data_IF_765329729681
#
_entry.id   IF_765329729681
#
_cell.length_a   1.000
_cell.length_b   1.000
_cell.length_c   1.000
_cell.angle_alpha   90.00
_cell.angle_beta   90.00
_cell.angle_gamma   90.00
#
_symmetry.space_group_name_H-M   'P 1'
#
loop_
_entity.id
_entity.type
_entity.pdbx_description
1 polymer ?
#
# COMPACT_ATOMS: atom_id res chain seq x y z
N UNK A 1 -13.93 15.08 11.19
CA UNK A 1 -13.27 14.86 10.04
C UNK A 1 -12.05 14.44 10.11
N UNK A 2 -11.89 12.60 9.89
CA UNK A 2 -11.02 12.19 9.90
C UNK A 2 -9.79 12.46 9.12
N UNK A 3 -8.47 12.42 9.85
CA UNK A 3 -7.51 12.31 8.41
C UNK A 3 -7.11 11.34 7.44
N UNK A 4 -7.44 9.91 8.10
CA UNK A 4 -7.40 9.13 7.10
C UNK A 4 -8.58 8.05 7.57
N UNK A 5 -8.77 7.47 6.38
CA UNK A 5 -10.05 6.53 6.45
C UNK A 5 -8.99 5.10 5.70
N UNK A 6 -9.18 3.99 6.40
CA UNK A 6 -8.30 2.71 5.73
C UNK A 6 -9.59 1.82 5.00
N UNK A 7 -9.15 1.07 3.95
CA UNK A 7 -10.66 0.37 3.53
C UNK A 7 -9.77 -1.23 2.94
N UNK A 8 -10.30 -2.11 3.03
CA UNK A 8 -9.47 -2.88 2.74
C UNK A 8 -9.66 -4.33 3.59
N UNK A 9 -8.82 -5.35 3.78
CA UNK A 9 -8.76 -6.58 4.11
C UNK A 9 -8.36 -6.65 5.36
N UNK A 10 -9.02 -7.17 6.60
CA UNK A 10 -8.29 -7.43 8.08
C UNK A 10 -8.22 -8.83 8.13
N UNK A 11 -6.82 -8.79 7.95
CA UNK A 11 -6.36 -10.57 8.28
C UNK A 11 -5.37 -10.93 9.04
N UNK A 12 -5.85 -12.22 9.82
CA UNK A 12 -4.89 -12.67 10.37
C UNK A 12 -3.71 -13.70 9.71
N UNK A 13 -2.35 -12.76 9.17
CA UNK A 13 -1.39 -13.25 8.55
C UNK A 13 -0.96 -14.88 9.17
N UNK A 14 -0.31 -15.50 8.37
CA UNK A 14 0.22 -16.93 9.25
C UNK A 14 1.44 -17.03 8.17
N UNK A 15 2.62 -17.28 8.54
CA UNK A 15 4.01 -16.58 8.05
C UNK A 15 4.61 -17.74 8.90
N UNK A 16 4.85 -18.62 7.50
CA UNK A 16 5.79 -19.42 7.41
C UNK A 16 7.27 -19.18 6.69
N UNK A 17 8.27 -19.76 7.54
CA UNK A 17 9.70 -19.10 7.82
C UNK A 17 10.22 -20.40 7.99
N UNK A 18 11.18 -21.24 6.93
CA UNK A 18 11.37 -22.36 7.20
C UNK A 18 10.49 -23.28 7.97
N UNK A 19 11.30 -23.71 9.09
CA UNK A 19 10.57 -24.34 9.98
C UNK A 19 9.79 -23.75 11.36
N UNK A 20 9.62 -22.68 10.89
CA UNK A 20 9.14 -21.26 12.19
C UNK A 20 7.80 -20.66 11.39
N UNK A 21 6.63 -20.87 12.29
CA UNK A 21 5.80 -20.31 12.00
C UNK A 21 5.56 -19.09 12.98
N UNK A 22 4.73 -17.69 12.36
CA UNK A 22 4.32 -16.33 13.38
C UNK A 22 3.55 -16.08 12.96
N UNK A 23 2.73 -15.43 13.81
CA UNK A 23 1.11 -14.86 13.55
C UNK A 23 1.21 -13.26 13.26
N UNK A 24 0.77 -12.67 12.47
CA UNK A 24 0.58 -10.93 12.03
C UNK A 24 -0.62 -10.83 11.57
N UNK A 25 -1.13 -9.50 12.04
CA UNK A 25 -2.02 -9.15 10.95
C UNK A 25 -1.67 -8.65 9.87
N UNK A 26 -2.62 -8.45 8.86
CA UNK A 26 -2.59 -8.12 7.42
C UNK A 26 -1.98 -6.76 7.06
N UNK A 27 -2.10 -6.45 5.86
CA UNK A 27 -1.94 -5.12 5.34
C UNK A 27 -2.32 -3.83 6.10
N UNK A 28 -3.94 -4.51 6.24
CA UNK A 28 -4.72 -2.88 6.69
C UNK A 28 -3.71 -2.68 8.39
N UNK A 29 -3.84 -3.49 8.84
CA UNK A 29 -3.15 -2.88 10.37
C UNK A 29 -1.32 -2.70 10.07
N UNK A 30 -0.80 -3.39 9.21
CA UNK A 30 0.37 -2.51 8.77
C UNK A 30 0.52 -1.62 8.82
N UNK A 31 -0.18 -0.92 7.79
CA UNK A 31 -0.34 0.77 6.67
C UNK A 31 -1.13 1.10 8.54
N UNK A 32 -2.19 0.73 9.44
CA UNK A 32 -2.47 1.78 10.75
C UNK A 32 -1.05 1.99 11.53
N UNK A 33 -0.58 0.62 11.44
CA UNK A 33 0.67 1.05 12.59
C UNK A 33 1.70 2.04 12.36
N UNK A 34 1.98 1.75 10.82
CA UNK A 34 3.35 2.63 10.13
C UNK A 34 3.09 3.98 10.25
N UNK A 35 1.62 4.37 9.65
CA UNK A 35 1.12 5.58 10.13
C UNK A 35 0.87 6.03 11.74
N UNK A 36 0.45 5.47 12.64
CA UNK A 36 0.69 5.92 14.16
C UNK A 36 2.30 5.80 14.65
N UNK A 37 3.07 4.98 13.83
CA UNK A 37 4.59 5.15 14.03
C UNK A 37 5.02 6.42 13.98
N UNK A 38 4.76 6.97 12.50
CA UNK A 38 5.05 7.66 12.03
C UNK A 38 4.43 8.99 12.55
N UNK A 39 3.18 9.17 12.83
CA UNK A 39 2.55 10.15 13.55
C UNK A 39 1.31 9.48 14.66
N UNK A 40 1.75 9.47 15.96
CA UNK A 40 0.60 9.03 16.72
C UNK A 40 -0.71 10.08 17.27
N UNK A 41 -0.34 11.21 16.47
CA UNK A 41 -1.76 12.38 16.68
C UNK A 41 -2.91 12.27 15.64
N UNK A 42 -2.45 11.11 14.46
CA UNK A 42 -3.22 10.97 13.01
C UNK A 42 -4.65 10.39 13.80
N UNK A 43 -5.78 11.00 13.00
CA UNK A 43 -7.32 10.26 13.63
C UNK A 43 -7.55 9.76 12.71
N UNK A 44 -7.37 8.06 12.94
CA UNK A 44 -7.69 6.69 11.75
C UNK A 44 -8.93 6.19 11.78
N UNK A 45 -9.22 6.07 10.83
CA UNK A 45 -10.38 5.25 10.81
C UNK A 45 -10.54 4.09 9.73
N UNK A 46 -10.64 3.01 10.44
CA UNK A 46 -10.55 1.61 9.92
C UNK A 46 -12.28 0.93 9.45
N UNK A 47 -12.41 0.81 7.91
CA UNK A 47 -13.18 0.18 7.56
C UNK A 47 -13.08 -1.10 6.38
N UNK A 48 -13.27 -2.41 7.34
CA UNK A 48 -12.37 -3.57 6.77
C UNK A 48 -13.70 -3.86 5.86
N UNK A 49 -13.66 -4.12 5.10
CA UNK A 49 -14.68 -4.62 3.92
C UNK A 49 -14.69 -6.07 3.73
N UNK A 50 -13.57 -6.89 4.21
CA UNK A 50 -13.54 -8.38 4.57
C UNK A 50 -12.70 -8.48 5.44
N UNK A 51 -12.74 -9.59 5.88
CA UNK A 51 -11.77 -10.69 6.79
C UNK A 51 -11.64 -12.20 6.54
N UNK A 52 -10.54 -12.41 6.98
CA UNK A 52 -9.98 -13.30 6.40
C UNK A 52 -8.34 -14.01 7.02
N UNK A 53 -8.00 -14.74 6.78
CA UNK A 53 -6.76 -15.49 6.76
C UNK A 53 -5.61 -15.18 5.56
N UNK A 54 -4.40 -15.09 5.74
CA UNK A 54 -3.63 -15.14 4.58
C UNK A 54 -2.55 -15.92 5.34
N UNK A 55 -1.91 -17.10 4.34
CA UNK A 55 -0.84 -17.87 4.16
C UNK A 55 0.21 -17.38 3.77
N UNK A 56 1.46 -16.96 4.19
CA UNK A 56 2.63 -16.52 3.48
C UNK A 56 3.61 -17.28 3.97
N UNK A 57 4.13 -17.52 2.88
CA UNK A 57 5.49 -18.94 2.47
C UNK A 57 6.62 -18.12 1.95
N UNK A 58 7.62 -17.69 3.17
CA UNK A 58 9.17 -17.26 2.88
C UNK A 58 9.85 -18.18 3.00
N UNK A 59 10.43 -18.14 1.44
CA UNK A 59 11.52 -19.20 0.88
C UNK A 59 12.93 -18.27 0.91
N UNK A 60 14.37 -19.00 1.56
CA UNK A 60 14.82 -18.58 1.93
C UNK A 60 16.28 -19.31 0.98
N UNK A 61 16.91 -18.88 -0.23
CA UNK A 61 17.68 -17.35 0.47
C UNK A 61 17.23 -15.95 -0.90
N UNK A 62 16.07 -16.79 -1.88
CA UNK A 62 15.69 -15.99 -2.78
C UNK A 62 14.60 -14.84 -2.19
N UNK A 63 14.48 -14.58 -0.97
CA UNK A 63 13.44 -13.46 -0.73
C UNK A 63 12.32 -13.54 -1.48
N UNK A 64 12.04 -14.37 -1.80
CA UNK A 64 10.63 -14.79 -2.58
C UNK A 64 9.62 -15.07 -1.68
N UNK A 65 8.58 -14.38 -1.48
CA UNK A 65 7.02 -14.83 -0.65
C UNK A 65 5.59 -15.19 -1.71
N UNK A 66 5.20 -16.28 -1.42
CA UNK A 66 4.09 -16.97 -2.10
C UNK A 66 2.72 -16.84 -0.82
N UNK A 67 1.91 -15.88 -1.32
CA UNK A 67 0.13 -15.61 -0.21
C UNK A 67 -0.44 -16.11 -0.75
N UNK A 68 -1.35 -16.57 0.16
CA UNK A 68 -2.35 -17.23 -0.65
C UNK A 68 -3.49 -16.64 0.69
N UNK A 69 -4.35 -15.68 0.38
CA UNK A 69 -5.91 -15.25 0.84
C UNK A 69 -6.79 -15.93 1.12
N UNK A 70 -6.86 -16.44 1.96
CA UNK A 70 -8.84 -16.89 2.37
C UNK A 70 -10.02 -16.22 3.12
N UNK A 71 -10.30 -15.37 2.33
CA UNK A 71 -11.51 -14.62 2.98
C UNK A 71 -12.97 -14.73 3.32
N UNK A 72 -13.32 -14.46 4.50
CA UNK A 72 -14.37 -14.58 5.05
C UNK A 72 -15.75 -15.02 4.00
N UNK A 73 -16.58 -15.79 3.54
CA UNK A 73 -18.15 -15.31 3.04
C UNK A 73 -18.73 -14.13 3.76
N UNK A 74 -18.72 -13.81 5.26
CA UNK A 74 -19.12 -12.72 5.60
C UNK A 74 -18.84 -11.38 4.88
N UNK A 75 -19.49 -10.87 4.16
CA UNK A 75 -19.40 -9.44 3.61
C UNK A 75 -19.48 -8.47 4.52
N UNK A 76 -18.34 -7.89 4.72
CA UNK A 76 -18.97 -6.28 5.59
C UNK A 76 -19.61 -5.25 4.75
N UNK A 77 -20.62 -4.55 4.90
CA UNK A 77 -20.98 -3.36 4.38
C UNK A 77 -19.76 -2.34 4.84
N UNK A 78 -18.52 -1.77 3.69
CA UNK A 78 -18.11 -0.79 4.03
C UNK A 78 -18.94 0.54 4.45
N UNK A 79 -17.65 0.74 5.85
CA UNK A 79 -18.89 1.92 6.79
C UNK A 79 -17.77 3.25 6.11
N UNK A 80 -18.40 4.31 5.39
CA UNK A 80 -17.95 5.23 4.66
C UNK A 80 -17.76 6.44 5.71
N UNK A 81 -16.75 7.04 5.98
CA UNK A 81 -15.80 8.01 6.85
C UNK A 81 -15.80 9.00 5.97
N UNK A 82 -16.38 10.14 6.67
CA UNK A 82 -15.56 11.76 6.71
C UNK A 82 -14.32 11.76 6.50
N UNK A 83 -13.27 11.82 6.03
CA UNK A 83 -11.98 11.97 5.91
C UNK A 83 -11.09 12.62 4.93
N UNK A 84 -9.96 13.41 5.15
CA UNK A 84 -9.25 14.30 4.20
C UNK A 84 -8.61 12.87 3.29
N UNK A 85 -8.28 12.29 3.14
CA UNK A 85 -7.92 11.25 2.67
C UNK A 85 -7.87 9.48 2.82
N UNK A 86 -8.15 8.74 2.09
CA UNK A 86 -9.26 7.33 1.52
C UNK A 86 -7.98 6.62 1.16
N UNK A 87 -7.97 5.39 1.82
CA UNK A 87 -6.43 5.02 1.26
C UNK A 87 -7.33 3.37 1.02
N UNK A 88 -7.55 2.61 -0.16
CA UNK A 88 -7.93 1.31 -0.55
C UNK A 88 -6.76 0.59 -0.90
N UNK A 89 -6.82 -0.62 0.46
CA UNK A 89 -5.44 -1.24 0.69
C UNK A 89 -6.01 -2.73 -0.68
N UNK A 90 -4.94 -2.80 -1.45
CA UNK A 90 -5.62 -4.03 -2.24
C UNK A 90 -6.76 -3.88 -3.23
N UNK A 91 -6.76 -2.62 -3.98
CA UNK A 91 -7.83 -2.62 -4.50
C UNK A 91 -8.44 -3.16 -5.20
N UNK A 92 -7.26 -4.15 -6.16
CA UNK A 92 -7.62 -5.30 -6.92
C UNK A 92 -7.82 -6.80 -6.34
N UNK A 93 -8.56 -6.69 -4.74
CA UNK A 93 -8.64 -7.58 -3.91
C UNK A 93 -9.96 -7.26 -3.25
N UNK A 94 -10.49 -6.35 -3.26
CA UNK A 94 -11.20 -5.96 -2.78
C UNK A 94 -12.82 -6.47 -3.84
N UNK A 95 -13.80 -6.91 -2.59
CA UNK A 95 -14.79 -8.05 -3.10
C UNK A 95 -15.88 -6.92 -3.53
N UNK A 96 -15.95 -5.94 -2.39
CA UNK A 96 -16.82 -4.54 -3.13
C UNK A 96 -15.78 -3.10 -3.48
N UNK A 97 -16.79 -2.46 -4.47
CA UNK A 97 -16.31 -1.40 -5.33
C UNK A 97 -17.28 -0.33 -5.15
N UNK A 98 -18.44 -0.23 -5.04
CA UNK A 98 -19.65 0.13 -5.15
C UNK A 98 -19.51 1.75 -4.15
N UNK A 99 -18.91 1.45 -3.10
CA UNK A 99 -18.56 2.75 -2.47
C UNK A 99 -17.44 3.72 -3.03
N UNK A 100 -16.84 3.47 -3.66
CA UNK A 100 -15.39 4.07 -4.15
C UNK A 100 -15.84 5.67 -4.78
N UNK A 101 -16.66 5.23 -6.08
CA UNK A 101 -17.87 6.77 -6.35
C UNK A 101 -17.95 7.82 -5.30
N UNK A 102 -18.69 6.72 -4.33
CA UNK A 102 -19.31 7.91 -3.29
C UNK A 102 -18.34 8.56 -2.16
N UNK A 103 -17.31 8.45 -2.18
CA UNK A 103 -15.47 9.13 -1.09
C UNK A 103 -15.58 10.58 -1.76
N UNK A 104 -15.58 11.39 -0.96
CA UNK A 104 -15.10 12.80 -0.73
C UNK A 104 -13.83 12.86 -0.40
N UNK A 105 -13.23 13.53 -1.00
CA UNK A 105 -11.97 13.40 -0.36
C UNK A 105 -10.46 13.20 -1.44
N UNK A 106 -9.33 12.76 -1.16
CA UNK A 106 -8.08 11.88 -1.70
C UNK A 106 -8.23 10.45 -2.16
N UNK A 107 -8.24 10.13 -2.96
CA UNK A 107 -8.69 9.01 -2.85
C UNK A 107 -7.06 8.21 -3.37
N UNK A 108 -6.42 7.27 -2.43
CA UNK A 108 -5.01 6.53 -2.87
C UNK A 108 -5.62 5.07 -3.11
N UNK A 109 -4.67 4.69 -3.91
CA UNK A 109 -5.01 3.09 -3.37
C UNK A 109 -3.56 2.52 -3.47
N UNK A 110 -3.58 0.75 -3.31
CA UNK A 110 -2.46 -0.22 -3.68
C UNK A 110 -2.90 -1.14 -4.57
N UNK A 111 -2.40 -1.77 -5.54
CA UNK A 111 -2.60 -2.99 -5.63
C UNK A 111 -1.90 -4.03 -5.21
N UNK A 112 -1.90 -5.31 -5.49
CA UNK A 112 -1.45 -6.64 -5.15
C UNK A 112 -0.83 -7.97 -5.81
N UNK A 113 0.09 -8.49 -6.39
CA UNK A 113 -0.64 -9.53 -7.48
C UNK A 113 -1.21 -10.71 -7.41
N UNK A 114 -1.62 -11.16 -8.56
CA UNK A 114 -2.72 -12.29 -8.88
C UNK A 114 -3.51 -11.70 -9.22
N UNK A 115 -4.26 -11.18 -9.31
CA UNK A 115 -5.73 -10.54 -9.72
C UNK A 115 -5.72 -9.15 -10.35
N UNK A 116 -6.22 -9.03 -11.45
CA UNK A 116 -6.11 -7.94 -12.47
C UNK A 116 -6.56 -7.12 -12.25
N UNK A 117 -5.95 -5.80 -12.19
CA UNK A 117 -6.96 -4.67 -11.30
C UNK A 117 -8.00 -3.95 -12.59
N UNK A 118 -8.96 -3.37 -11.96
CA UNK A 118 -10.17 -2.83 -12.80
C UNK A 118 -9.73 -1.31 -12.86
N UNK A 119 -9.59 -0.92 -14.66
CA UNK A 119 -8.97 -0.45 -14.80
C UNK A 119 -10.08 0.80 -14.69
N UNK A 120 -11.70 0.73 -14.59
CA UNK A 120 -12.20 1.69 -14.50
C UNK A 120 -12.61 2.43 -12.92
N UNK A 121 -12.04 1.31 -11.66
CA UNK A 121 -11.88 1.65 -10.35
C UNK A 121 -10.79 2.65 -10.58
N UNK A 122 -9.75 2.61 -11.30
CA UNK A 122 -8.56 3.73 -11.59
C UNK A 122 -8.43 5.50 -11.68
N UNK A 123 -9.47 5.53 -12.16
CA UNK A 123 -10.39 6.70 -12.83
C UNK A 123 -10.74 7.58 -11.52
N UNK A 124 -11.02 7.23 -10.21
CA UNK A 124 -11.02 7.70 -8.86
C UNK A 124 -9.85 7.72 -8.26
N UNK A 125 -8.93 7.34 -8.35
CA UNK A 125 -7.56 6.98 -8.04
C UNK A 125 -6.33 8.46 -7.82
N UNK A 126 -6.34 9.03 -7.13
CA UNK A 126 -5.54 10.46 -7.60
C UNK A 126 -4.14 9.90 -7.43
N UNK A 127 -3.60 8.55 -6.50
CA UNK A 127 -2.56 8.21 -6.15
C UNK A 127 -2.02 6.73 -5.92
N UNK A 128 -1.76 6.22 -6.98
CA UNK A 128 -1.78 4.73 -7.71
C UNK A 128 -0.41 4.20 -7.08
N UNK A 129 -0.72 3.26 -5.71
CA UNK A 129 0.98 2.61 -5.31
C UNK A 129 0.99 1.11 -5.97
N UNK A 130 1.97 0.78 -6.78
CA UNK A 130 2.28 -0.52 -7.67
C UNK A 130 3.64 -1.08 -7.35
N UNK A 131 3.89 -2.01 -6.76
CA UNK A 131 5.25 -2.30 -6.17
C UNK A 131 6.08 -2.94 -8.09
N UNK A 132 6.85 -3.00 -8.26
CA UNK A 132 7.60 -3.49 -9.02
C UNK A 132 7.90 -5.06 -9.46
N UNK A 133 7.30 -6.05 -8.36
CA UNK A 133 6.81 -7.62 -8.23
C UNK A 133 5.31 -7.64 -8.48
N UNK A 134 4.39 -6.52 -8.73
CA UNK A 134 3.26 -6.62 -8.58
C UNK A 134 2.45 -6.13 -10.40
N UNK A 135 3.45 -5.44 -10.88
CA UNK A 135 3.00 -5.07 -11.87
C UNK A 135 2.40 -6.03 -12.82
N UNK A 136 1.29 -5.85 -13.65
CA UNK A 136 1.36 -6.63 -14.44
C UNK A 136 0.81 -6.02 -15.78
N UNK A 137 1.76 -5.80 -16.94
CA UNK A 137 1.62 -5.05 -17.94
C UNK A 137 2.77 -3.76 -18.11
N UNK A 138 1.88 -2.99 -19.10
CA UNK A 138 3.21 -1.51 -19.10
C UNK A 138 2.47 -0.63 -17.90
N UNK A 139 3.35 0.13 -17.31
CA UNK A 139 3.05 1.65 -16.89
C UNK A 139 2.24 2.23 -17.08
N UNK A 140 2.24 2.35 -18.58
CA UNK A 140 1.76 3.61 -19.37
C UNK A 140 -0.13 3.02 -19.44
N UNK A 141 -0.26 1.57 -19.40
CA UNK A 141 -1.40 1.50 -19.07
C UNK A 141 -2.71 1.63 -17.83
N UNK A 142 -1.56 2.06 -17.10
CA UNK A 142 -2.20 2.17 -15.43
C UNK A 142 -2.19 4.23 -14.95
N UNK A 143 -1.09 4.38 -15.92
CA UNK A 143 -1.08 5.56 -16.29
C UNK A 143 -2.12 6.47 -16.98
N UNK A 144 -2.81 6.23 -17.91
CA UNK A 144 -3.48 6.26 -19.01
C UNK A 144 -5.25 6.32 -17.70
N UNK A 145 -5.29 5.31 -17.14
CA UNK A 145 -6.60 4.88 -16.05
C UNK A 145 -6.98 5.32 -15.42
N UNK A 146 -5.43 6.00 -14.34
CA UNK A 146 -5.27 6.42 -12.96
C UNK A 146 -5.72 8.12 -13.30
N UNK A 147 -6.82 8.43 -12.35
CA UNK A 147 -7.23 10.32 -12.09
C UNK A 147 -5.88 10.89 -12.47
N UNK A 148 -5.17 10.28 -11.46
CA UNK A 148 -4.02 11.22 -11.06
C UNK A 148 -2.91 10.32 -11.17
N UNK A 149 -1.55 10.30 -10.03
CA UNK A 149 -0.53 9.73 -9.97
C UNK A 149 -0.04 8.27 -9.61
N UNK A 150 0.42 8.09 -10.91
CA UNK A 150 0.94 6.44 -10.62
C UNK A 150 2.80 6.22 -9.77
N UNK A 151 2.81 5.52 -9.27
CA UNK A 151 3.77 5.43 -8.47
C UNK A 151 4.52 3.54 -8.10
N UNK A 152 5.24 3.45 -9.21
CA UNK A 152 5.73 2.37 -9.49
C UNK A 152 7.00 2.47 -8.44
N UNK A 153 6.97 1.28 -7.51
CA UNK A 153 7.77 1.34 -6.65
C UNK A 153 8.61 0.25 -6.33
N UNK A 154 10.21 0.26 -5.95
CA UNK A 154 10.89 -0.90 -5.77
C UNK A 154 11.84 -0.82 -4.57
N UNK A 155 12.35 -1.64 -4.34
CA UNK A 155 13.87 -1.62 -3.30
C UNK A 155 15.05 -0.27 -3.77
N UNK A 156 14.94 -0.28 -4.79
CA UNK A 156 16.13 0.32 -5.14
C UNK A 156 15.55 1.84 -5.47
N UNK A 157 14.47 2.21 -5.37
CA UNK A 157 13.35 3.66 -5.83
C UNK A 157 12.28 3.64 -6.49
N UNK A 158 11.88 4.82 -7.32
CA UNK A 158 10.52 4.87 -7.50
C UNK A 158 10.52 5.50 -8.95
N UNK A 159 9.27 4.94 -9.95
CA UNK A 159 9.17 5.55 -11.39
C UNK A 159 7.95 6.24 -11.00
N UNK A 160 7.92 7.49 -11.14
CA UNK A 160 6.66 8.35 -10.71
C UNK A 160 5.89 9.07 -12.26
N UNK A 161 4.61 8.77 -12.97
CA UNK A 161 4.16 9.31 -13.98
C UNK A 161 2.51 9.30 -13.65
N UNK A 162 2.29 10.39 -14.43
CA UNK A 162 0.75 11.06 -14.39
C UNK A 162 0.49 10.94 -16.09
N UNK A 163 1.26 10.04 -17.00
CA UNK A 163 0.87 10.62 -18.06
C UNK A 163 1.78 11.46 -18.45
N UNK A 164 1.46 12.50 -18.04
CA UNK A 164 1.76 14.06 -18.72
C UNK A 164 3.22 14.21 -18.32
N UNK A 165 3.56 13.91 -17.09
CA UNK A 165 4.77 13.94 -16.39
C UNK A 165 5.45 12.53 -15.91
N UNK A 166 6.63 12.12 -16.35
CA UNK A 166 7.54 11.48 -15.41
C UNK A 166 8.68 11.50 -14.54
N UNK A 167 8.95 11.16 -13.74
CA UNK A 167 10.53 11.28 -13.30
C UNK A 167 10.85 10.04 -12.37
N UNK A 168 12.23 10.07 -12.25
CA UNK A 168 12.53 8.69 -11.30
C UNK A 168 13.39 9.40 -9.87
N UNK A 169 13.19 8.38 -8.58
CA UNK A 169 13.59 8.77 -7.17
C UNK A 169 14.44 7.31 -7.68
N UNK A 170 15.90 8.06 -7.53
CA UNK A 170 16.83 7.02 -7.09
C UNK A 170 17.15 6.44 -5.53
N UNK A 171 17.04 5.35 -4.76
CA UNK A 171 17.42 5.28 -3.34
C UNK A 171 18.66 5.23 -3.18
N UNK A 172 19.51 6.10 -2.10
CA UNK A 172 21.38 5.95 -2.20
C UNK A 172 21.15 4.29 -2.08
N UNK A 173 22.72 3.80 -2.38
CA UNK A 173 22.88 2.69 -2.26
C UNK A 173 23.05 2.20 -0.92
N UNK A 174 23.94 2.79 0.17
CA UNK A 174 23.90 2.81 1.27
C UNK A 174 22.76 2.98 2.21
N UNK A 175 21.73 3.25 1.63
CA UNK A 175 20.47 3.28 2.33
C UNK A 175 20.03 2.09 2.24
N UNK A 176 19.82 0.97 0.86
CA UNK A 176 19.19 -0.21 0.39
C UNK A 176 19.39 -1.22 1.49
N UNK A 177 18.42 -1.99 1.53
CA UNK A 177 17.51 -2.97 1.94
C UNK A 177 18.88 -4.56 1.43
N UNK A 178 19.98 -5.16 2.17
CA UNK A 178 19.85 -6.34 1.21
C UNK A 178 19.93 -6.90 2.60
N UNK A 179 19.47 -8.15 1.90
CA UNK A 179 18.99 -9.74 2.25
C UNK A 179 18.24 -9.79 4.14
N UNK A 180 17.47 -8.49 3.68
CA UNK A 180 16.25 -8.35 4.66
C UNK A 180 15.19 -9.15 4.78
N UNK A 181 14.50 -9.31 5.00
CA UNK A 181 12.89 -9.52 5.08
C UNK A 181 12.03 -8.12 4.78
N UNK A 182 11.43 -8.09 3.63
CA UNK A 182 10.85 -6.49 3.24
C UNK A 182 9.46 -6.60 3.30
N UNK A 183 8.56 -7.56 4.02
CA UNK A 183 7.54 -7.69 4.14
C UNK A 183 6.76 -6.99 5.02
N UNK A 184 5.56 -6.37 4.16
CA UNK A 184 4.97 -4.83 4.81
C UNK A 184 6.00 -3.74 4.16
N UNK A 185 7.01 -3.73 3.35
CA UNK A 185 7.74 -2.74 3.23
C UNK A 185 6.61 -1.93 2.55
N UNK A 186 5.93 -2.66 1.26
CA UNK A 186 5.04 -1.71 0.50
C UNK A 186 3.73 -0.72 1.42
N UNK A 187 3.55 -1.10 2.76
CA UNK A 187 2.41 -0.98 3.33
C UNK A 187 3.11 0.19 3.93
N UNK A 188 4.37 0.26 4.85
CA UNK A 188 5.15 1.37 5.36
C UNK A 188 5.52 2.65 4.15
N UNK A 189 5.72 2.17 3.11
CA UNK A 189 5.64 3.19 2.12
C UNK A 189 4.70 3.93 1.59
N UNK A 190 3.84 3.30 1.67
CA UNK A 190 2.49 4.15 1.26
C UNK A 190 1.99 4.98 2.82
N UNK A 191 2.32 4.46 3.79
CA UNK A 191 2.04 4.98 5.05
C UNK A 191 2.93 6.31 4.74
N UNK A 192 3.94 6.32 4.60
CA UNK A 192 5.34 7.74 4.75
C UNK A 192 4.14 8.78 3.46
N UNK A 193 4.11 7.82 2.48
CA UNK A 193 3.72 8.68 1.92
C UNK A 193 2.28 9.59 2.09
N UNK A 194 1.44 8.80 2.50
CA UNK A 194 0.38 9.60 3.05
C UNK A 194 0.28 10.48 4.37
N UNK A 195 1.44 10.58 5.23
CA UNK A 195 1.67 11.38 6.07
C UNK A 195 1.96 12.28 5.42
N UNK A 196 3.18 12.77 4.43
CA UNK A 196 3.49 13.84 3.86
C UNK A 196 2.24 14.43 2.99
N UNK A 197 1.57 13.93 2.16
CA UNK A 197 0.14 14.41 1.71
C UNK A 197 -0.83 14.87 2.59
N UNK A 198 -0.91 14.06 4.05
CA UNK A 198 -1.53 14.96 4.29
C UNK A 198 -0.95 16.53 4.96
N UNK A 199 0.06 16.22 5.19
CA UNK A 199 0.83 17.29 5.90
C UNK A 199 0.67 18.75 4.08
N UNK A 200 0.86 18.35 3.35
CA UNK A 200 0.44 19.10 1.93
C UNK A 200 1.68 19.82 2.25
N UNK A 201 3.06 19.46 2.55
CA UNK A 201 4.27 20.50 2.59
C UNK A 201 5.22 19.91 1.48
N UNK A 202 5.77 20.43 0.28
CA UNK A 202 6.82 19.87 -0.42
C UNK A 202 5.68 19.93 -1.35
N UNK A 203 6.39 19.00 -2.54
CA UNK A 203 5.78 17.95 -3.48
C UNK A 203 5.92 16.83 -3.86
N UNK A 204 4.92 15.85 -4.64
CA UNK A 204 5.31 14.93 -4.68
C UNK A 204 6.44 13.90 -4.85
N UNK A 205 7.75 14.99 -5.20
CA UNK A 205 9.01 14.42 -5.19
C UNK A 205 9.80 14.33 -4.36
N UNK A 206 9.53 15.02 -3.08
CA UNK A 206 9.95 14.90 -1.88
C UNK A 206 8.91 14.04 -1.19
N UNK A 207 8.10 14.03 -1.32
CA UNK A 207 7.03 12.93 -0.76
C UNK A 207 7.77 12.08 -1.17
N UNK A 208 8.00 11.40 -2.40
CA UNK A 208 8.72 9.96 -2.42
C UNK A 208 10.18 9.70 -1.68
N UNK A 209 10.69 10.94 -1.88
CA UNK A 209 12.13 10.63 -1.44
C UNK A 209 12.07 10.47 0.45
N UNK A 210 10.70 11.44 1.21
CA UNK A 210 10.62 10.87 2.44
C UNK A 210 10.23 9.49 2.78
N UNK A 211 9.34 9.01 1.65
CA UNK A 211 8.69 7.43 1.86
C UNK A 211 9.35 6.46 1.38
N UNK A 212 10.52 6.47 0.91
CA UNK A 212 11.76 5.61 0.70
C UNK A 212 12.64 5.84 2.10
N UNK A 213 12.91 6.82 2.39
CA UNK A 213 13.94 7.34 3.56
C UNK A 213 13.30 6.74 4.82
N UNK A 214 12.23 6.89 5.09
CA UNK A 214 11.30 6.67 5.93
C UNK A 214 11.45 5.50 6.37
N UNK A 215 10.84 4.68 5.17
CA UNK A 215 10.32 3.48 4.87
C UNK A 215 11.83 2.14 5.43
N UNK A 216 13.03 2.66 4.88
CA UNK A 216 14.00 2.02 5.09
C UNK A 216 14.60 2.40 6.93
N UNK A 217 14.43 3.44 7.46
CA UNK A 217 14.73 3.22 8.31
C UNK A 217 13.98 2.69 9.39
N UNK A 218 12.57 2.41 9.35
CA UNK A 218 11.21 2.11 9.48
C UNK A 218 11.48 0.52 10.46
N UNK A 219 12.06 -0.28 8.73
CA UNK A 219 12.49 -1.75 8.72
C UNK A 219 13.87 -1.82 9.15
N UNK A 220 15.02 -1.20 9.38
CA UNK A 220 16.02 -1.15 10.00
C UNK A 220 15.75 -1.33 11.20
N UNK A 221 15.10 -0.43 12.15
CA UNK A 221 14.59 -0.43 13.70
C UNK A 221 13.81 -1.56 13.90
N UNK A 222 13.57 -2.22 12.81
CA UNK A 222 12.74 -3.25 13.30
C UNK A 222 13.39 -5.22 13.15
N UNK A 223 14.53 -5.08 12.47
CA UNK A 223 15.60 -6.12 12.42
C UNK A 223 15.89 -6.36 13.47
#
# INVERSE_FOLDING_TARGET
MKDIALYGHLTIDIILEGNKERKSLGSMANVWKALLEIDPTLDIALSPIDVGQALIYIDKPAAQRYSKVNLSLTQYQAKIFNAKVHHLIYLNELTRHDFIPTLDGIITADVCPGKPVRKDLLSFVDYLFISDEDIDGDLSEYTEATKGWVILHSSSGSVVSNGDQEFFYKLPEEMMLKGVNVLGAGDTFASCFLHKLLQNEGDIRSWIEFAHLKTTEIIRNSI
#
